data_IF_816144028468
#
_entry.id   IF_816144028468
#
_cell.length_a   1.000
_cell.length_b   1.000
_cell.length_c   1.000
_cell.angle_alpha   90.00
_cell.angle_beta   90.00
_cell.angle_gamma   90.00
#
_symmetry.space_group_name_H-M   'P 1'
#
loop_
_entity.id
_entity.type
_entity.pdbx_description
1 polymer ?
#
# COMPACT_ATOMS: atom_id res chain seq x y z
N UNK A 1 -10.70 7.75 7.24
CA UNK A 1 -9.76 7.71 8.05
C UNK A 1 -8.01 8.59 7.97
N UNK A 2 -7.66 9.16 8.91
CA UNK A 2 -6.76 10.16 8.77
C UNK A 2 -4.93 9.41 9.49
N UNK A 3 -4.42 9.02 8.39
CA UNK A 3 -3.19 8.65 8.58
C UNK A 3 -2.18 9.51 9.08
N UNK A 4 -1.04 9.60 9.88
CA UNK A 4 0.04 10.70 9.75
C UNK A 4 0.91 9.86 10.41
N UNK A 5 2.26 10.09 9.99
CA UNK A 5 3.53 9.79 10.26
C UNK A 5 4.12 11.11 11.30
N UNK A 6 4.65 10.46 12.59
CA UNK A 6 4.94 11.46 13.54
C UNK A 6 6.81 11.78 12.55
N UNK A 7 6.96 12.51 12.25
CA UNK A 7 8.51 13.09 11.55
C UNK A 7 8.78 13.87 13.04
N UNK A 8 8.33 14.08 14.03
CA UNK A 8 8.98 14.74 15.12
C UNK A 8 8.98 14.10 16.40
N UNK A 9 10.27 13.75 17.26
CA UNK A 9 10.51 13.09 18.41
C UNK A 9 9.65 12.92 19.81
N UNK A 10 9.07 14.47 19.72
CA UNK A 10 8.16 14.94 20.44
C UNK A 10 6.98 14.58 19.78
N UNK A 11 5.99 14.39 18.80
CA UNK A 11 4.66 14.23 18.36
C UNK A 11 4.66 12.53 18.61
N UNK A 12 3.50 12.41 19.13
CA UNK A 12 2.41 13.04 19.51
C UNK A 12 2.25 14.07 20.65
N UNK A 13 3.10 13.59 21.50
CA UNK A 13 2.94 14.36 22.58
C UNK A 13 2.90 15.73 22.78
N UNK A 14 3.29 16.60 21.97
CA UNK A 14 3.70 18.19 21.88
C UNK A 14 2.10 18.44 21.18
N UNK A 15 1.09 17.59 20.64
CA UNK A 15 0.33 18.05 20.00
C UNK A 15 -1.33 17.27 20.55
N UNK A 16 -1.10 16.57 21.25
CA UNK A 16 -1.98 15.25 21.89
C UNK A 16 -3.20 16.11 22.66
N UNK A 17 -3.23 17.24 22.92
CA UNK A 17 -4.30 18.02 23.76
C UNK A 17 -4.39 19.19 23.19
N UNK A 18 -3.98 19.70 21.82
CA UNK A 18 -4.39 20.48 20.91
C UNK A 18 -5.17 20.57 19.90
N UNK A 19 -4.95 18.94 19.30
CA UNK A 19 -5.32 18.69 18.20
C UNK A 19 -6.69 18.08 18.10
N UNK A 20 -7.46 18.59 17.47
CA UNK A 20 -9.29 17.59 17.64
C UNK A 20 -8.50 15.99 16.67
N UNK A 21 -9.34 15.35 17.27
CA UNK A 21 -9.21 13.65 17.05
C UNK A 21 -8.52 12.83 17.98
N UNK A 22 -7.25 14.03 18.41
CA UNK A 22 -6.40 12.88 18.91
C UNK A 22 -6.61 11.45 20.26
N UNK A 23 -7.72 12.11 20.80
CA UNK A 23 -8.27 11.38 21.62
C UNK A 23 -8.64 9.78 20.93
N UNK A 24 -8.79 9.77 19.79
CA UNK A 24 -9.60 8.75 18.98
C UNK A 24 -8.36 8.00 18.28
N UNK A 25 -6.91 8.17 18.56
CA UNK A 25 -5.56 7.45 17.77
C UNK A 25 -5.65 6.14 18.05
N UNK A 26 -5.85 5.24 16.95
CA UNK A 26 -5.71 3.93 16.72
C UNK A 26 -4.44 3.27 16.47
N UNK A 27 -3.96 2.28 17.16
CA UNK A 27 -2.95 1.52 16.33
C UNK A 27 -3.17 0.73 14.94
N UNK A 28 -2.52 0.81 14.32
CA UNK A 28 -2.47 0.23 13.18
C UNK A 28 -1.97 -1.11 13.16
N UNK A 29 -1.62 -2.07 14.05
CA UNK A 29 -0.83 -3.33 14.62
C UNK A 29 -1.57 -4.40 14.00
N UNK A 30 -2.88 -4.35 14.21
CA UNK A 30 -3.76 -5.30 13.87
C UNK A 30 -4.20 -5.07 12.27
N UNK A 31 -4.28 -3.93 11.89
CA UNK A 31 -4.64 -3.71 10.38
C UNK A 31 -2.66 -4.28 9.92
N UNK A 32 -2.05 -4.43 10.34
CA UNK A 32 -0.48 -4.88 10.13
C UNK A 32 -0.57 -6.91 9.63
N UNK A 33 -1.47 -7.35 10.60
CA UNK A 33 -1.46 -8.64 10.63
C UNK A 33 -2.70 -9.34 9.54
N UNK A 34 -3.79 -8.36 9.29
CA UNK A 34 -4.64 -8.76 8.48
C UNK A 34 -4.31 -7.95 6.84
N UNK A 35 -3.58 -7.16 6.80
CA UNK A 35 -3.44 -6.38 5.29
C UNK A 35 -1.89 -6.25 5.23
N UNK A 36 -1.69 -6.47 3.81
CA UNK A 36 -0.13 -6.17 3.43
C UNK A 36 0.13 -4.45 4.02
N UNK A 37 1.28 -4.86 3.99
CA UNK A 37 1.76 -3.32 4.63
C UNK A 37 0.68 -2.38 5.20
N UNK A 38 0.10 -2.79 6.15
CA UNK A 38 -1.08 -2.52 7.30
C UNK A 38 -1.93 -1.79 6.45
N UNK A 39 -2.09 -1.46 5.12
CA UNK A 39 -3.29 -1.40 4.27
C UNK A 39 -2.68 0.52 4.34
N UNK A 40 -1.70 0.43 4.04
CA UNK A 40 -1.18 1.94 4.35
C UNK A 40 -0.52 1.97 3.40
N UNK A 41 -0.27 3.68 2.85
CA UNK A 41 0.22 4.09 1.91
C UNK A 41 2.08 4.30 2.44
N UNK A 42 3.04 3.90 1.97
CA UNK A 42 4.40 3.77 2.11
C UNK A 42 4.63 5.04 1.16
N UNK A 43 5.71 5.85 1.71
CA UNK A 43 6.66 6.82 0.91
C UNK A 43 7.58 5.87 1.03
N UNK A 44 8.28 5.30 1.56
CA UNK A 44 10.09 4.75 1.28
C UNK A 44 9.93 3.64 1.66
N UNK A 45 10.65 2.94 0.83
CA UNK A 45 10.75 0.89 1.30
C UNK A 45 11.02 1.02 2.57
N UNK A 46 12.53 1.87 3.27
CA UNK A 46 12.51 1.82 4.45
C UNK A 46 12.01 1.61 5.36
N UNK A 47 10.78 2.29 5.57
CA UNK A 47 9.42 2.92 6.38
C UNK A 47 8.67 1.47 6.73
N UNK A 48 8.90 0.28 5.84
CA UNK A 48 8.12 -0.54 6.12
C UNK A 48 8.11 -1.29 7.85
N UNK A 49 9.41 -1.29 8.54
CA UNK A 49 9.36 -1.54 9.71
C UNK A 49 8.94 -0.92 10.57
N UNK A 50 9.21 0.31 10.41
CA UNK A 50 8.12 1.21 11.69
C UNK A 50 6.66 1.80 10.79
N UNK A 51 6.13 0.83 10.02
CA UNK A 51 4.28 0.68 9.89
C UNK A 51 3.77 0.36 11.02
N UNK A 52 4.37 -0.34 11.53
CA UNK A 52 3.64 -0.69 13.23
C UNK A 52 3.23 -0.35 13.95
N UNK A 53 4.37 0.94 14.45
CA UNK A 53 4.22 2.12 15.48
C UNK A 53 3.83 2.98 15.05
N UNK A 54 3.12 3.21 14.00
CA UNK A 54 2.24 4.62 13.62
C UNK A 54 0.51 3.97 14.54
N UNK A 55 -0.19 4.80 13.72
CA UNK A 55 -0.96 5.35 14.39
C UNK A 55 -2.12 5.92 13.22
N UNK A 56 -3.51 6.23 13.61
CA UNK A 56 -4.24 6.22 12.29
C UNK A 56 -5.43 6.96 13.24
N UNK A 57 -6.39 7.70 12.87
CA UNK A 57 -7.89 8.46 13.48
C UNK A 57 -8.64 7.79 12.57
N UNK A 58 -9.53 7.01 12.69
CA UNK A 58 -10.85 6.63 12.03
C UNK A 58 -11.38 7.60 11.85
N UNK A 59 -12.00 8.29 10.64
CA UNK A 59 -12.92 8.92 10.22
C UNK A 59 -13.53 8.33 8.57
N UNK A 60 -14.82 9.29 8.30
CA UNK A 60 -15.26 9.22 6.94
C UNK A 60 -14.85 9.06 6.13
N UNK A 61 -14.89 8.18 5.30
CA UNK A 61 -14.07 7.82 3.92
C UNK A 61 -13.98 9.44 2.84
N UNK A 62 -12.98 9.16 2.21
CA UNK A 62 -12.55 10.26 1.43
C UNK A 62 -13.39 10.29 -0.25
N UNK A 63 -13.53 11.16 -0.22
CA UNK A 63 -14.91 11.41 -1.82
C UNK A 63 -13.71 11.00 -3.30
N UNK A 64 -13.35 10.29 -3.57
CA UNK A 64 -12.55 9.88 -4.79
C UNK A 64 -12.93 10.30 -6.41
N UNK A 65 -12.59 11.68 -6.65
CA UNK A 65 -12.37 11.90 -7.99
C UNK A 65 -12.46 10.98 -9.21
N UNK A 66 -11.53 10.47 -8.68
CA UNK A 66 -10.74 9.88 -9.85
C UNK A 66 -11.02 8.32 -9.62
N UNK A 67 -10.44 6.88 -10.75
CA UNK A 67 -10.52 5.95 -10.73
C UNK A 67 -10.01 5.69 -9.18
N UNK A 68 -10.48 3.74 -8.87
CA UNK A 68 -9.98 3.32 -7.56
C UNK A 68 -8.76 2.73 -8.60
N UNK A 69 -7.81 2.02 -7.20
CA UNK A 69 -6.91 1.11 -8.17
C UNK A 69 -7.69 -0.18 -8.00
N UNK A 70 -7.42 -1.31 -9.80
CA UNK A 70 -7.65 -1.92 -9.76
C UNK A 70 -6.30 -3.46 -10.24
N UNK A 71 -6.44 -4.36 -9.75
CA UNK A 71 -5.59 -5.38 -10.31
C UNK A 71 -6.51 -6.67 -11.06
N UNK A 72 -6.26 -6.87 -12.07
CA UNK A 72 -6.29 -8.06 -13.06
C UNK A 72 -5.63 -9.21 -12.95
N UNK A 73 -6.26 -10.46 -13.16
CA UNK A 73 -5.14 -11.65 -13.14
C UNK A 73 -5.71 -11.83 -14.85
N UNK A 74 -4.53 -11.47 -15.78
CA UNK A 74 -5.32 -11.48 -16.86
C UNK A 74 -5.01 -13.30 -17.92
N UNK A 75 -3.81 -13.97 -16.93
CA UNK A 75 -4.09 -15.13 -17.31
C UNK A 75 -2.73 -15.91 -16.45
N UNK A 76 -2.59 -17.01 -15.87
CA UNK A 76 -1.76 -18.05 -15.84
C UNK A 76 -1.42 -19.11 -16.45
N UNK A 77 0.15 -19.34 -16.72
CA UNK A 77 0.65 -19.67 -17.85
C UNK A 77 1.70 -21.19 -17.02
N UNK A 78 1.31 -22.18 -17.02
CA UNK A 78 2.54 -23.29 -16.90
C UNK A 78 3.75 -23.52 -17.63
N UNK A 79 4.48 -23.03 -16.75
CA UNK A 79 5.84 -22.62 -18.17
C UNK A 79 6.97 -24.25 -17.13
N UNK A 80 6.31 -24.96 -16.41
CA UNK A 80 7.30 -26.28 -16.14
C UNK A 80 6.60 -27.06 -14.71
N UNK A 81 6.31 -28.20 -14.47
CA UNK A 81 5.49 -28.94 -13.24
C UNK A 81 5.71 -28.08 -12.27
N UNK A 82 6.60 -27.42 -11.79
CA UNK A 82 6.72 -26.48 -10.74
C UNK A 82 7.01 -24.93 -10.54
N UNK A 83 6.47 -24.52 -11.93
CA UNK A 83 6.83 -23.19 -12.66
C UNK A 83 5.73 -22.50 -13.06
N UNK A 84 5.05 -21.58 -11.96
CA UNK A 84 3.17 -20.85 -12.42
C UNK A 84 3.99 -19.10 -12.81
N UNK A 85 3.63 -18.95 -14.16
CA UNK A 85 3.53 -17.27 -14.96
C UNK A 85 2.13 -16.57 -14.34
N UNK A 86 2.05 -15.78 -13.78
CA UNK A 86 0.83 -14.78 -13.65
C UNK A 86 1.38 -13.77 -14.10
N UNK A 87 0.18 -13.56 -15.16
CA UNK A 87 0.32 -12.17 -15.75
C UNK A 87 -0.54 -10.96 -15.11
N UNK A 88 -0.36 -9.95 -14.42
CA UNK A 88 -1.31 -9.01 -13.87
C UNK A 88 -1.28 -7.63 -14.74
N UNK A 89 -2.75 -7.25 -14.54
CA UNK A 89 -2.84 -5.64 -14.79
C UNK A 89 -3.12 -4.92 -14.06
N UNK A 90 -2.62 -3.73 -13.37
CA UNK A 90 -3.05 -3.00 -12.50
C UNK A 90 -3.10 -1.47 -13.35
N UNK A 91 -4.28 -0.72 -13.06
CA UNK A 91 -4.64 0.43 -12.82
C UNK A 91 -5.27 1.05 -12.15
N UNK A 92 -4.87 2.78 -12.51
CA UNK A 92 -5.58 3.73 -11.30
C UNK A 92 -5.30 4.89 -11.13
N UNK A 93 -4.69 5.57 -9.92
CA UNK A 93 -4.18 7.13 -9.92
C UNK A 93 -2.44 7.14 -10.44
N UNK A 94 -2.25 8.23 -10.33
CA UNK A 94 -1.30 8.96 -10.68
C UNK A 94 0.18 7.86 -10.01
N UNK A 95 -0.11 7.82 -8.77
CA UNK A 95 0.69 6.57 -7.90
C UNK A 95 0.52 5.95 -7.59
N UNK A 96 0.83 4.77 -7.35
CA UNK A 96 0.49 3.33 -6.95
C UNK A 96 1.60 2.40 -6.40
N UNK A 97 1.07 1.59 -5.06
CA UNK A 97 2.18 1.05 -4.37
C UNK A 97 1.26 -0.20 -4.43
N UNK A 98 2.32 -1.34 -5.12
CA UNK A 98 1.82 -2.81 -5.35
C UNK A 98 2.55 -3.74 -4.49
N UNK A 99 1.93 -4.37 -3.67
CA UNK A 99 2.06 -5.40 -2.72
C UNK A 99 2.16 -6.72 -3.47
N UNK A 100 3.08 -7.67 -3.37
CA UNK A 100 3.16 -9.23 -3.60
C UNK A 100 3.42 -10.02 -2.81
N UNK A 101 2.88 -11.32 -2.07
CA UNK A 101 3.57 -12.21 -1.00
C UNK A 101 2.82 -13.51 -1.13
N UNK A 102 3.83 -14.45 -1.98
CA UNK A 102 3.64 -15.07 -2.31
C UNK A 102 3.14 -16.43 -0.70
N UNK A 103 2.73 -17.30 -1.18
CA UNK A 103 2.24 -18.34 0.21
C UNK A 103 3.59 -18.74 0.42
N UNK A 104 3.14 -19.33 1.74
CA UNK A 104 3.89 -20.42 2.37
C UNK A 104 4.30 -21.41 1.48
N UNK A 105 5.83 -21.80 1.52
CA UNK A 105 6.82 -22.69 0.37
C UNK A 105 6.95 -22.09 -0.98
N UNK A 106 6.36 -21.15 -1.10
CA UNK A 106 5.98 -20.44 -2.74
C UNK A 106 7.45 -19.23 -3.21
N UNK A 107 8.15 -19.34 -3.84
CA UNK A 107 9.15 -18.45 -3.61
C UNK A 107 8.90 -17.47 -5.46
N UNK A 108 9.62 -16.07 -5.27
CA UNK A 108 9.69 -15.96 -6.25
C UNK A 108 10.89 -15.99 -7.48
N UNK A 109 10.83 -16.34 -8.78
CA UNK A 109 11.61 -16.57 -9.36
C UNK A 109 12.39 -15.61 -10.94
N UNK A 110 10.89 -14.90 -10.87
CA UNK A 110 10.96 -13.73 -12.07
C UNK A 110 10.16 -12.72 -12.08
N UNK A 111 10.82 -11.49 -12.20
CA UNK A 111 9.60 -10.13 -12.89
C UNK A 111 10.02 -9.54 -14.24
N UNK A 112 8.77 -8.87 -14.65
CA UNK A 112 8.97 -8.83 -15.59
C UNK A 112 9.45 -7.11 -15.87
N UNK A 113 9.67 -6.75 -15.20
CA UNK A 113 9.87 -5.47 -14.56
C UNK A 113 11.34 -5.14 -14.20
N UNK A 114 12.19 -6.32 -13.89
CA UNK A 114 13.50 -6.11 -13.27
C UNK A 114 14.29 -7.23 -14.17
N UNK A 115 15.72 -6.77 -14.57
CA UNK A 115 16.50 -8.21 -14.90
C UNK A 115 16.74 -9.32 -13.61
N UNK A 116 16.37 -9.22 -12.75
CA UNK A 116 16.24 -9.58 -11.59
C UNK A 116 15.21 -9.79 -10.15
N UNK A 117 14.44 -10.68 -9.53
CA UNK A 117 13.89 -10.81 -8.48
C UNK A 117 14.58 -9.88 -7.28
N UNK A 118 14.42 -8.61 -6.22
CA UNK A 118 15.55 -8.29 -5.42
C UNK A 118 15.67 -9.32 -4.44
N UNK A 119 16.96 -9.69 -3.89
CA UNK A 119 17.79 -10.29 -2.65
C UNK A 119 17.01 -10.02 -1.38
N UNK A 120 17.29 -8.63 -1.29
CA UNK A 120 16.57 -8.02 -0.46
C UNK A 120 15.00 -7.84 0.04
N UNK A 121 14.14 -8.47 0.30
CA UNK A 121 12.87 -8.31 0.55
C UNK A 121 12.11 -8.01 1.61
N UNK A 122 11.05 -6.61 2.03
CA UNK A 122 10.40 -6.74 3.56
C UNK A 122 9.74 -8.34 3.58
N UNK A 123 9.35 -8.38 4.50
CA UNK A 123 8.81 -9.99 5.18
C UNK A 123 7.27 -9.14 5.53
N UNK A 124 6.59 -10.04 5.52
CA UNK A 124 4.96 -10.43 5.84
C UNK A 124 5.08 -11.41 5.88
N UNK A 125 4.63 -11.68 7.84
CA UNK A 125 4.24 -12.87 8.43
C UNK A 125 5.19 -13.98 8.06
N UNK A 126 6.42 -13.18 7.64
CA UNK A 126 7.52 -14.11 7.56
C UNK A 126 7.92 -14.93 6.31
N UNK A 127 6.90 -14.68 5.39
CA UNK A 127 6.79 -14.21 3.70
C UNK A 127 7.71 -12.96 3.26
N UNK A 128 8.57 -13.47 2.22
CA UNK A 128 9.24 -12.46 1.60
C UNK A 128 8.33 -11.91 0.22
N UNK A 129 8.49 -10.24 0.58
CA UNK A 129 7.40 -9.63 -0.31
C UNK A 129 7.53 -8.79 -1.24
N UNK A 130 7.60 -8.32 -2.31
CA UNK A 130 7.46 -7.29 -3.37
C UNK A 130 6.78 -6.30 -3.41
N UNK A 131 7.97 -4.92 -3.40
CA UNK A 131 7.03 -4.37 -3.12
C UNK A 131 7.67 -3.11 -4.80
N UNK A 132 6.26 -2.62 -5.47
CA UNK A 132 6.63 -2.18 -6.76
C UNK A 132 6.44 -0.40 -6.51
N UNK A 133 6.69 0.57 -6.45
CA UNK A 133 6.28 1.55 -6.83
C UNK A 133 6.21 2.01 -8.50
N UNK A 134 4.67 2.26 -8.31
CA UNK A 134 4.75 2.62 -9.66
C UNK A 134 4.11 4.10 -9.78
N UNK A 135 4.55 4.88 -10.76
CA UNK A 135 4.00 6.30 -10.61
C UNK A 135 4.16 6.75 -12.65
N UNK A 136 2.90 7.13 -12.90
CA UNK A 136 2.83 8.03 -14.02
C UNK A 136 2.55 9.42 -14.29
N UNK A 137 2.41 9.72 -15.44
CA UNK A 137 2.19 11.51 -15.92
C UNK A 137 0.96 12.08 -15.44
N UNK A 138 0.63 12.79 -16.48
CA UNK A 138 -0.89 13.13 -16.54
C UNK A 138 -1.94 12.07 -17.52
N UNK A 139 -0.87 11.04 -17.83
CA UNK A 139 -1.92 10.24 -18.83
C UNK A 139 -1.69 8.59 -17.60
N UNK A 140 -2.90 8.42 -17.21
CA UNK A 140 -3.31 6.79 -16.83
C UNK A 140 -3.03 5.65 -17.44
N UNK A 141 -1.81 5.51 -17.32
CA UNK A 141 -1.53 4.03 -18.31
C UNK A 141 -1.35 2.66 -17.09
N UNK A 142 -2.04 1.71 -17.34
CA UNK A 142 -2.08 0.52 -16.61
C UNK A 142 -0.80 0.06 -17.16
N UNK A 143 -0.04 -0.60 -15.63
CA UNK A 143 1.30 -1.41 -15.72
C UNK A 143 0.81 -2.80 -15.71
N UNK A 144 1.31 -3.13 -16.55
CA UNK A 144 1.46 -4.66 -17.13
C UNK A 144 2.26 -5.18 -16.76
N UNK A 145 2.59 -6.13 -16.22
CA UNK A 145 3.80 -7.17 -15.84
C UNK A 145 3.22 -8.54 -15.42
N UNK A 146 4.07 -9.55 -15.68
CA UNK A 146 4.33 -10.90 -14.78
C UNK A 146 5.39 -10.85 -13.99
N UNK A 147 4.98 -12.18 -13.32
CA UNK A 147 5.73 -12.89 -11.89
C UNK A 147 5.87 -14.38 -12.34
N UNK A 148 7.38 -14.81 -12.35
CA UNK A 148 7.34 -16.52 -12.10
C UNK A 148 7.44 -16.74 -10.64
N UNK A 149 6.38 -17.71 -10.16
CA UNK A 149 6.25 -18.25 -8.94
C UNK A 149 6.99 -20.08 -9.06
N UNK A 150 8.09 -20.35 -8.05
CA UNK A 150 8.34 -21.45 -7.57
C UNK A 150 6.92 -22.05 -6.75
N UNK A 151 6.37 -23.14 -7.25
CA UNK A 151 5.49 -23.91 -6.59
C UNK A 151 5.71 -25.28 -6.33
N UNK A 152 5.43 -25.96 -5.31
CA UNK A 152 5.46 -27.72 -5.14
C UNK A 152 4.79 -28.14 -6.39
N UNK A 153 5.36 -29.50 -6.70
CA UNK A 153 5.07 -30.60 -7.19
C UNK A 153 3.18 -31.09 -7.03
N UNK A 154 2.18 -30.89 -8.30
CA UNK A 154 0.83 -31.01 -7.84
C UNK A 154 0.33 -29.79 -7.21
N UNK A 155 0.59 -28.50 -6.99
CA UNK A 155 0.38 -27.10 -6.24
C UNK A 155 -1.11 -27.19 -7.00
N UNK A 156 -2.55 -26.86 -5.93
CA UNK A 156 -3.92 -26.43 -6.56
C UNK A 156 -4.29 -25.42 -5.73
N UNK A 157 -3.28 -24.74 -4.57
CA UNK A 157 -3.74 -23.81 -3.85
C UNK A 157 -3.18 -22.81 -4.12
N UNK A 158 -4.03 -21.34 -3.40
CA UNK A 158 -3.84 -20.05 -3.88
C UNK A 158 -2.08 -19.96 -3.69
N UNK A 159 -1.54 -18.89 -4.88
CA UNK A 159 -0.40 -18.82 -4.67
C UNK A 159 0.09 -17.44 -4.12
N UNK A 160 -0.64 -16.55 -3.58
CA UNK A 160 -0.10 -15.38 -3.82
C UNK A 160 -1.27 -13.82 -3.56
N UNK A 161 -1.10 -13.22 -2.43
CA UNK A 161 -1.51 -12.42 -1.61
C UNK A 161 -1.12 -10.69 -2.47
N UNK A 162 -2.01 -10.27 -3.01
CA UNK A 162 -1.56 -8.87 -3.31
C UNK A 162 -2.49 -8.05 -3.07
N UNK A 163 -2.15 -6.85 -3.09
CA UNK A 163 -2.84 -5.44 -2.59
C UNK A 163 -1.90 -4.20 -3.45
N UNK A 164 -3.05 -3.28 -3.63
CA UNK A 164 -2.73 -2.14 -4.35
C UNK A 164 -3.30 -1.12 -3.21
N UNK A 165 -2.29 0.36 -3.25
CA UNK A 165 -2.88 1.42 -2.70
C UNK A 165 -2.08 2.42 -4.21
N UNK A 166 -3.48 2.89 -4.10
CA UNK A 166 -3.68 4.16 -5.23
C UNK A 166 -3.56 5.71 -4.31
N UNK A 167 -1.95 6.28 -4.31
CA UNK A 167 -1.96 7.36 -3.76
C UNK A 167 -2.57 8.84 -4.93
N UNK A 168 -3.25 9.65 -4.68
CA UNK A 168 -3.41 10.70 -5.32
C UNK A 168 -3.20 11.93 -5.39
N UNK A 169 -1.62 12.13 -5.99
CA UNK A 169 -1.19 13.33 -5.61
C UNK A 169 -1.36 14.17 -6.32
N UNK A 170 -2.10 14.42 -7.25
CA UNK A 170 -2.58 15.37 -8.70
C UNK A 170 -3.70 16.27 -7.41
N UNK A 171 -3.65 17.13 -7.03
CA UNK A 171 -3.98 17.38 -5.75
C UNK A 171 -5.73 18.52 -5.93
N UNK A 172 -5.62 19.00 -7.11
CA UNK A 172 -6.34 20.09 -7.24
C UNK A 172 -7.83 19.69 -7.59
N UNK A 173 -8.05 18.28 -7.65
CA UNK A 173 -9.54 17.66 -7.71
C UNK A 173 -10.08 16.95 -6.53
N UNK A 174 -8.86 16.76 -5.80
CA UNK A 174 -9.08 16.16 -4.20
C UNK A 174 -10.27 16.94 -3.24
N UNK A 175 -11.76 16.32 -3.34
CA UNK A 175 -12.52 16.77 -2.19
C UNK A 175 -12.07 15.96 -1.07
N UNK A 176 -12.08 16.89 0.18
CA UNK A 176 -11.78 16.73 1.26
C UNK A 176 -13.03 16.85 2.18
N UNK A 177 -13.46 15.86 3.10
CA UNK A 177 -14.07 16.03 3.93
C UNK A 177 -13.91 17.57 4.92
N UNK A 178 -15.49 17.56 5.21
CA UNK A 178 -15.27 18.50 6.54
C UNK A 178 -14.20 18.14 7.77
N UNK A 179 -15.12 17.18 8.20
CA UNK A 179 -14.02 16.53 9.60
C UNK A 179 -12.60 16.31 8.77
N UNK A 180 -12.05 15.93 7.90
CA UNK A 180 -10.68 16.34 7.34
C UNK A 180 -10.26 17.69 7.15
N UNK A 181 -10.96 18.90 6.92
CA UNK A 181 -10.36 20.16 6.79
C UNK A 181 -11.01 20.64 8.71
N UNK A 182 -11.35 20.33 8.86
CA UNK A 182 -11.61 21.08 10.93
C UNK A 182 -10.43 20.08 11.68
N UNK A 183 -9.94 19.09 11.20
CA UNK A 183 -8.72 18.26 11.99
C UNK A 183 -7.36 19.16 11.34
N UNK A 184 -6.73 19.22 10.27
CA UNK A 184 -5.98 19.85 9.78
C UNK A 184 -6.42 21.65 10.18
N UNK A 185 -7.11 21.88 10.70
CA UNK A 185 -7.14 23.51 11.05
C UNK A 185 -6.95 23.21 12.82
N UNK A 186 -7.25 22.70 12.99
CA UNK A 186 -7.12 22.25 14.64
C UNK A 186 -5.64 22.08 15.08
N UNK A 187 -4.82 22.38 14.28
CA UNK A 187 -3.32 21.86 14.37
C UNK A 187 -2.34 23.28 14.73
N UNK A 188 -1.80 23.52 15.91
CA UNK A 188 -0.95 25.07 16.04
C UNK A 188 -0.65 25.34 15.15
N UNK A 189 0.10 26.66 15.28
CA UNK A 189 0.58 27.71 14.33
C UNK A 189 2.05 27.19 14.03
N UNK A 190 2.50 26.98 15.47
CA UNK A 190 3.67 26.62 14.97
C UNK A 190 4.19 25.17 14.24
N UNK A 191 3.35 24.19 14.08
CA UNK A 191 3.57 23.18 13.11
C UNK A 191 3.42 23.13 11.43
N UNK A 192 4.00 22.92 11.06
CA UNK A 192 4.57 22.17 9.39
C UNK A 192 3.36 20.68 9.62
N UNK A 193 2.84 21.11 8.63
CA UNK A 193 1.62 19.90 8.02
C UNK A 193 1.96 19.80 6.80
N UNK A 194 2.71 18.04 6.37
CA UNK A 194 2.83 17.97 5.10
C UNK A 194 1.77 16.50 4.62
N UNK A 195 1.07 16.84 3.73
CA UNK A 195 0.08 16.22 2.98
C UNK A 195 0.61 15.37 2.27
N UNK A 196 0.67 14.09 2.72
CA UNK A 196 1.33 13.28 1.48
C UNK A 196 0.45 12.88 0.70
N UNK A 197 -0.36 12.00 0.67
CA UNK A 197 -1.59 12.15 -0.78
C UNK A 197 -3.08 11.77 0.21
N UNK A 198 -4.05 11.38 -0.59
CA UNK A 198 -4.91 10.69 -1.07
C UNK A 198 -5.04 9.60 -0.94
N UNK A 199 -5.57 8.57 -0.22
CA UNK A 199 -4.82 7.34 -0.57
C UNK A 199 -6.13 6.13 -0.34
N UNK A 200 -6.15 4.95 -1.20
CA UNK A 200 -7.33 4.13 -1.10
C UNK A 200 -6.18 2.87 -1.19
N UNK A 201 -7.01 1.39 -0.53
CA UNK A 201 -5.76 0.06 -0.21
C UNK A 201 -7.38 -1.00 -0.99
N UNK A 202 -6.71 -1.32 -1.83
CA UNK A 202 -7.78 -2.95 -2.18
C UNK A 202 -7.02 -4.23 -2.09
N UNK A 203 -7.27 -4.99 -1.93
CA UNK A 203 -6.15 -6.65 -2.17
C UNK A 203 -7.04 -7.39 -2.75
N UNK A 204 -6.66 -8.57 -3.02
CA UNK A 204 -6.52 -9.74 -3.90
C UNK A 204 -6.09 -11.16 -3.41
N UNK A 205 -6.55 -12.23 -3.41
CA UNK A 205 -5.93 -13.69 -3.22
C UNK A 205 -6.71 -14.64 -4.62
N UNK A 206 -5.01 -14.83 -4.91
CA UNK A 206 -4.98 -15.90 -6.21
C UNK A 206 -3.92 -16.80 -6.01
#
# INVERSE_FOLDING_TARGET
GFYFRNMDYNSPRSIKNRVLGMGNVTSVEKDCEIALFCGLPVTYSRDFEELKINSWIPAEAPIFTSALPTLTLDNIILVSDTIRRYHFTVAGPDSMDIYLSPKEAISFLNISLNAFVPTEQPLWHNRPTLYILYANGKENVPLHFFVDFEVPEDWNELVVDIAVVGKYNQADDNVYTEEFQDFINSFPDWTVLTRIALAHYESWIY
#
